data_IF_019500027279
#
_entry.id   IF_019500027279
#
_cell.length_a   1.000
_cell.length_b   1.000
_cell.length_c   1.000
_cell.angle_alpha   90.00
_cell.angle_beta   90.00
_cell.angle_gamma   90.00
#
_symmetry.space_group_name_H-M   'P 1'
#
loop_
_entity.id
_entity.type
_entity.pdbx_description
1 polymer ?
#
# COMPACT_ATOMS: atom_id res chain seq x y z
N UNK A 1 -1.68 -17.55 30.55
CA UNK A 1 -1.76 -16.15 30.37
C UNK A 1 0.12 -15.25 30.48
N UNK A 2 0.30 -14.99 28.66
CA UNK A 2 0.90 -13.96 28.39
C UNK A 2 0.32 -13.05 29.14
N UNK A 3 1.64 -11.90 29.27
CA UNK A 3 1.82 -10.84 30.06
C UNK A 3 1.41 -9.51 29.57
N UNK A 4 0.71 -9.37 28.80
CA UNK A 4 0.15 -8.55 27.93
C UNK A 4 0.96 -6.82 27.89
N UNK A 5 1.10 -6.43 29.40
CA UNK A 5 1.41 -5.00 29.72
C UNK A 5 0.20 -4.06 30.28
N UNK A 6 0.31 -3.10 29.95
CA UNK A 6 -1.28 -2.37 30.31
C UNK A 6 -2.19 -2.53 29.55
N UNK A 7 -2.10 -2.81 28.20
CA UNK A 7 -3.40 -3.13 27.56
C UNK A 7 -4.01 -4.68 28.19
N UNK A 8 -5.59 -4.68 28.32
CA UNK A 8 -6.32 -5.98 28.57
C UNK A 8 -7.05 -6.42 27.42
N UNK A 9 -6.96 -5.63 26.42
CA UNK A 9 -8.34 -6.41 25.66
C UNK A 9 -9.11 -6.48 25.85
N UNK A 10 -9.99 -6.71 24.97
CA UNK A 10 -11.33 -7.32 25.06
C UNK A 10 -11.76 -8.80 25.49
N UNK A 11 -12.45 -9.16 26.02
CA UNK A 11 -12.90 -10.43 26.16
C UNK A 11 -12.44 -11.32 25.01
N UNK A 12 -13.78 -10.60 24.15
CA UNK A 12 -13.08 -11.08 22.94
C UNK A 12 -11.59 -11.41 22.21
N UNK A 13 -10.82 -10.57 22.71
CA UNK A 13 -9.52 -10.87 22.16
C UNK A 13 -8.64 -12.22 22.80
N UNK A 14 -9.51 -12.33 24.14
CA UNK A 14 -8.92 -13.44 25.50
C UNK A 14 -9.48 -14.95 24.76
N UNK A 15 -10.47 -14.25 24.46
CA UNK A 15 -11.15 -15.93 23.72
C UNK A 15 -10.38 -16.18 22.43
N UNK A 16 -10.34 -15.32 21.78
CA UNK A 16 -9.05 -15.36 20.31
C UNK A 16 -8.18 -16.21 20.64
N UNK A 17 -7.27 -15.50 21.69
CA UNK A 17 -6.03 -15.58 22.38
C UNK A 17 -5.97 -17.01 23.09
N UNK A 18 -7.21 -17.93 23.19
CA UNK A 18 -7.40 -19.08 23.72
C UNK A 18 -7.31 -20.57 22.30
N UNK A 19 -8.09 -20.01 21.57
CA UNK A 19 -8.50 -20.87 20.49
C UNK A 19 -7.43 -20.49 19.37
N UNK A 20 -6.50 -19.34 19.40
CA UNK A 20 -5.29 -19.55 18.39
C UNK A 20 -4.14 -18.76 19.66
N UNK A 21 -3.24 -19.92 19.97
CA UNK A 21 -2.18 -19.35 20.62
C UNK A 21 -1.20 -18.66 20.60
N UNK A 22 -0.70 -19.15 19.29
CA UNK A 22 0.50 -17.88 18.36
C UNK A 22 0.29 -16.52 18.54
N UNK A 23 -1.41 -16.56 18.17
CA UNK A 23 -1.65 -15.08 17.72
C UNK A 23 -2.20 -14.41 19.19
N UNK A 24 -2.47 -15.28 20.78
CA UNK A 24 -2.08 -14.56 21.77
C UNK A 24 -0.53 -14.21 22.09
N UNK A 25 0.34 -15.61 21.87
CA UNK A 25 1.87 -14.70 21.69
C UNK A 25 2.38 -13.97 21.30
N UNK A 26 2.36 -13.58 19.52
CA UNK A 26 2.18 -12.48 18.82
C UNK A 26 1.61 -11.50 19.63
N UNK A 27 0.66 -11.04 19.96
CA UNK A 27 -0.07 -10.02 20.48
C UNK A 27 0.61 -9.48 21.59
N UNK A 28 1.03 -10.72 22.45
CA UNK A 28 1.81 -10.27 23.55
C UNK A 28 3.10 -9.37 23.43
N UNK A 29 4.02 -10.04 22.26
CA UNK A 29 4.95 -9.59 21.82
C UNK A 29 5.24 -8.66 21.23
N UNK A 30 4.24 -7.80 19.87
CA UNK A 30 3.77 -6.64 19.39
C UNK A 30 3.46 -5.31 20.39
N UNK A 31 2.57 -5.79 21.34
CA UNK A 31 2.18 -4.67 22.22
C UNK A 31 3.18 -4.53 23.20
N UNK A 32 3.70 -5.31 23.46
CA UNK A 32 4.96 -4.94 24.35
C UNK A 32 5.96 -3.62 23.67
N UNK A 33 6.15 -4.07 22.67
CA UNK A 33 7.18 -3.58 21.41
C UNK A 33 6.67 -2.10 21.50
N UNK A 34 5.42 -2.21 20.67
CA UNK A 34 4.61 -0.93 20.53
C UNK A 34 4.38 0.12 22.30
N UNK A 35 4.48 -0.58 23.18
CA UNK A 35 4.33 0.29 24.53
C UNK A 35 5.68 0.90 24.75
N UNK A 36 6.47 0.30 24.58
CA UNK A 36 8.04 0.40 24.87
C UNK A 36 8.60 1.59 23.29
N UNK A 37 8.19 1.51 22.64
CA UNK A 37 8.32 2.84 21.47
C UNK A 37 7.30 4.32 21.84
N UNK A 38 6.87 3.40 23.11
CA UNK A 38 6.00 5.18 23.52
C UNK A 38 4.70 5.20 23.33
N UNK A 39 4.20 4.12 22.33
CA UNK A 39 2.15 3.93 21.63
C UNK A 39 1.42 4.07 23.11
N UNK A 40 0.76 5.01 23.78
CA UNK A 40 -0.41 4.93 24.25
C UNK A 40 -1.50 3.89 24.63
N UNK A 41 -1.44 3.26 25.26
CA UNK A 41 -2.41 2.06 25.47
C UNK A 41 -3.65 2.22 24.98
N UNK A 42 -4.34 3.90 25.14
CA UNK A 42 -5.78 3.82 24.64
C UNK A 42 -5.89 3.94 23.18
N UNK A 43 -4.70 4.17 22.53
CA UNK A 43 -4.81 3.43 21.02
C UNK A 43 -4.71 2.46 20.32
N UNK A 44 -4.32 1.48 21.26
CA UNK A 44 -4.28 -0.12 21.39
C UNK A 44 -5.59 -0.76 21.27
N UNK A 45 -6.24 -0.48 20.08
CA UNK A 45 -7.51 -0.80 20.28
C UNK A 45 -7.56 -2.61 19.57
N UNK A 46 -8.65 -3.29 19.59
CA UNK A 46 -8.45 -4.83 19.39
C UNK A 46 -8.38 -4.60 17.89
N UNK A 47 -8.84 -4.02 16.78
CA UNK A 47 -8.63 -4.07 15.30
C UNK A 47 -6.92 -3.12 15.30
N UNK A 48 -6.34 -3.00 15.82
CA UNK A 48 -5.08 -2.32 15.50
C UNK A 48 -4.34 -3.57 16.12
N UNK A 49 -4.89 -4.00 17.10
CA UNK A 49 -3.85 -5.31 17.45
C UNK A 49 -3.97 -6.31 16.84
N UNK A 50 -4.98 -6.64 15.88
CA UNK A 50 -5.41 -7.49 15.18
C UNK A 50 -4.64 -7.27 13.64
N UNK A 51 -4.62 -6.09 13.16
CA UNK A 51 -3.33 -5.66 12.32
C UNK A 51 -2.10 -6.21 12.04
N UNK A 52 -0.94 -5.82 13.59
CA UNK A 52 -0.04 -6.12 14.16
C UNK A 52 0.00 -7.62 14.39
N UNK A 53 -0.58 -8.01 14.65
CA UNK A 53 -0.73 -9.82 14.87
C UNK A 53 -0.89 -10.04 13.31
N UNK A 54 -1.36 -9.69 12.56
CA UNK A 54 -1.53 -10.62 11.39
C UNK A 54 -0.84 -10.23 10.36
N UNK A 55 -0.26 -8.90 10.09
CA UNK A 55 1.16 -8.34 9.87
C UNK A 55 2.35 -9.40 10.04
N UNK A 56 2.66 -9.33 11.75
CA UNK A 56 3.52 -10.30 12.08
C UNK A 56 3.73 -11.39 11.92
N UNK A 57 2.23 -12.37 11.82
CA UNK A 57 2.01 -14.22 11.53
C UNK A 57 2.77 -13.81 9.75
N UNK A 58 1.80 -12.92 9.15
CA UNK A 58 2.30 -13.10 7.34
C UNK A 58 3.88 -12.69 7.27
N UNK A 59 4.85 -12.33 7.48
CA UNK A 59 5.95 -12.26 7.88
C UNK A 59 6.79 -13.66 8.26
N UNK A 60 6.24 -14.82 9.25
CA UNK A 60 6.56 -15.62 9.66
C UNK A 60 6.02 -16.44 8.40
N UNK A 61 4.53 -16.34 7.58
CA UNK A 61 4.44 -17.29 6.64
C UNK A 61 5.91 -17.38 5.26
N UNK A 62 6.08 -15.91 5.11
CA UNK A 62 6.75 -15.58 3.90
C UNK A 62 8.22 -16.37 4.66
N UNK A 63 8.50 -16.60 5.18
CA UNK A 63 9.94 -16.73 6.17
C UNK A 63 9.44 -19.01 5.97
N UNK A 64 8.41 -18.95 6.08
CA UNK A 64 8.24 -20.34 5.61
C UNK A 64 7.97 -21.04 6.72
N UNK A 65 7.16 -20.47 8.17
CA UNK A 65 6.55 -21.03 9.31
C UNK A 65 5.25 -21.50 9.06
N UNK A 66 5.05 -22.52 9.03
CA UNK A 66 3.94 -23.65 9.00
C UNK A 66 3.09 -22.95 9.92
N UNK A 67 3.58 -23.10 11.16
CA UNK A 67 2.57 -22.98 12.41
C UNK A 67 1.67 -21.08 12.21
N UNK A 68 2.85 -20.35 11.68
CA UNK A 68 1.96 -18.93 11.70
C UNK A 68 1.24 -18.56 10.63
N UNK A 69 0.94 -19.79 9.73
CA UNK A 69 -0.03 -20.05 8.71
C UNK A 69 -1.18 -20.51 9.10
N UNK A 70 -0.81 -21.67 9.95
CA UNK A 70 -2.00 -22.85 10.26
C UNK A 70 -2.76 -21.69 11.13
N UNK A 71 -2.45 -20.63 11.67
CA UNK A 71 -2.54 -19.54 12.70
C UNK A 71 -2.76 -18.58 12.20
N UNK A 72 -3.26 -17.88 10.78
CA UNK A 72 -3.76 -17.16 9.96
C UNK A 72 -5.07 -17.97 9.76
N UNK A 73 -5.04 -19.56 8.98
CA UNK A 73 -6.28 -20.14 8.86
C UNK A 73 -6.94 -19.87 10.33
N UNK A 74 -6.81 -20.44 11.27
CA UNK A 74 -7.74 -20.44 12.54
C UNK A 74 -7.96 -19.38 12.96
N UNK A 75 -7.48 -17.73 12.96
CA UNK A 75 -8.15 -16.54 13.01
C UNK A 75 -9.34 -16.29 11.70
N UNK A 76 -9.09 -16.95 10.68
CA UNK A 76 -9.56 -16.99 9.49
C UNK A 76 -11.62 -17.73 9.85
N UNK A 77 -11.06 -18.99 10.77
CA UNK A 77 -11.97 -19.65 11.01
C UNK A 77 -12.41 -19.12 12.36
N UNK A 78 -12.03 -18.39 13.24
CA UNK A 78 -12.44 -17.83 14.45
C UNK A 78 -13.33 -16.59 14.31
N UNK A 79 -12.99 -15.47 13.17
CA UNK A 79 -13.70 -14.32 12.72
C UNK A 79 -15.01 -15.04 11.91
N UNK A 80 -14.80 -16.21 10.76
CA UNK A 80 -15.91 -16.33 10.53
C UNK A 80 -16.93 -16.92 11.20
N UNK A 81 -17.11 -17.56 12.23
CA UNK A 81 -17.18 -18.18 12.94
C UNK A 81 -18.70 -16.78 13.67
N UNK A 82 -18.01 -15.27 13.63
CA UNK A 82 -18.71 -14.16 13.35
C UNK A 82 -19.82 -14.11 15.08
N UNK A 83 -18.76 -14.56 15.90
CA UNK A 83 -18.89 -14.22 17.47
C UNK A 83 -19.31 -12.75 17.74
N UNK A 84 -20.53 -12.16 18.48
CA UNK A 84 -21.58 -10.85 18.27
C UNK A 84 -20.86 -9.86 18.89
N UNK A 85 -19.55 -10.03 18.81
CA UNK A 85 -18.49 -8.67 19.37
C UNK A 85 -17.12 -8.43 18.70
N UNK A 86 -17.23 -9.13 17.45
CA UNK A 86 -16.08 -8.54 16.51
C UNK A 86 -16.75 -7.73 15.47
N UNK A 87 -16.13 -6.42 15.67
CA UNK A 87 -16.40 -5.14 15.13
C UNK A 87 -15.64 -5.10 13.55
N UNK A 88 -16.19 -4.48 12.57
CA UNK A 88 -15.78 -4.87 11.07
C UNK A 88 -14.14 -4.31 10.82
N UNK A 89 -14.18 -3.61 11.89
CA UNK A 89 -12.67 -2.83 12.07
C UNK A 89 -11.49 -4.32 12.01
N UNK A 90 -11.49 -4.61 13.24
CA UNK A 90 -10.97 -5.97 13.52
C UNK A 90 -11.07 -7.32 11.95
N UNK A 91 -12.34 -7.27 11.67
CA UNK A 91 -12.27 -8.28 10.09
C UNK A 91 -11.22 -7.55 9.17
N UNK A 92 -11.28 -6.23 8.79
CA UNK A 92 -10.50 -5.61 7.80
C UNK A 92 -9.31 -5.88 8.34
N UNK A 93 -8.92 -5.50 9.37
CA UNK A 93 -7.24 -5.49 10.03
C UNK A 93 -7.17 -6.67 9.59
N UNK A 94 -7.12 -7.92 10.24
CA UNK A 94 -7.30 -9.08 9.13
C UNK A 94 -7.40 -9.40 7.94
N UNK A 95 -7.99 -8.88 6.99
CA UNK A 95 -8.12 -9.08 5.75
C UNK A 95 -7.09 -8.71 4.95
N UNK A 96 -6.88 -7.54 4.97
CA UNK A 96 -5.34 -6.52 4.88
C UNK A 96 -4.29 -7.38 4.17
N UNK A 97 -3.79 -8.63 5.27
CA UNK A 97 -2.92 -9.37 4.91
C UNK A 97 -3.01 -10.09 4.55
N UNK A 98 -3.82 -10.65 4.36
CA UNK A 98 -4.63 -12.23 3.64
C UNK A 98 -4.10 -12.49 2.07
N UNK A 99 -3.23 -13.15 2.08
CA UNK A 99 -2.74 -13.46 0.33
C UNK A 99 -4.05 -12.99 -0.83
N UNK A 100 -3.86 -12.73 -1.85
CA UNK A 100 -5.01 -13.14 -2.95
C UNK A 100 -4.99 -14.45 -3.28
N UNK A 101 -5.70 -15.28 -3.43
CA UNK A 101 -5.98 -16.37 -4.28
C UNK A 101 -4.99 -16.85 -5.38
N UNK A 102 -4.64 -17.74 -6.07
CA UNK A 102 -3.43 -17.96 -6.67
C UNK A 102 -2.54 -17.34 -6.28
N UNK A 103 -1.57 -15.85 -5.51
CA UNK A 103 -0.51 -15.63 -5.24
C UNK A 103 0.22 -16.69 -4.28
N UNK A 104 1.33 -16.37 -3.97
CA UNK A 104 2.15 -17.04 -2.91
C UNK A 104 1.53 -17.08 -1.46
N UNK A 105 1.28 -18.18 -0.85
CA UNK A 105 0.57 -18.11 0.20
C UNK A 105 -1.27 -18.12 -0.16
N UNK A 106 -1.40 -17.98 -1.31
CA UNK A 106 -2.89 -18.02 -1.39
C UNK A 106 -3.63 -19.11 -0.39
N UNK A 107 -3.38 -20.31 -0.59
CA UNK A 107 -4.33 -21.17 0.74
C UNK A 107 -4.60 -20.83 2.21
N UNK A 108 -3.94 -19.73 2.36
CA UNK A 108 -4.86 -19.13 3.55
C UNK A 108 -6.14 -18.47 3.03
N UNK A 109 -6.49 -17.55 2.41
CA UNK A 109 -7.28 -16.83 1.26
C UNK A 109 -9.01 -18.36 1.09
N UNK A 110 -7.88 -19.10 0.40
CA UNK A 110 -8.94 -20.47 0.15
C UNK A 110 -9.69 -21.10 1.33
N UNK A 111 -8.87 -20.98 2.40
CA UNK A 111 -9.28 -21.76 3.48
C UNK A 111 -10.41 -20.61 4.60
N UNK A 112 -10.61 -19.44 4.03
CA UNK A 112 -11.76 -18.37 4.78
C UNK A 112 -13.40 -19.19 3.96
N UNK A 113 -14.39 -18.77 4.79
CA UNK A 113 -15.61 -19.03 4.93
C UNK A 113 -15.98 -18.38 3.89
N UNK A 114 -17.57 -18.78 4.07
CA UNK A 114 -18.04 -17.72 2.72
C UNK A 114 -18.31 -16.13 3.21
N UNK A 115 -18.46 -15.57 4.34
CA UNK A 115 -18.69 -14.11 4.99
C UNK A 115 -17.30 -13.65 4.43
N UNK A 116 -16.36 -14.09 5.25
CA UNK A 116 -15.20 -13.07 5.34
C UNK A 116 -14.16 -13.67 3.59
N UNK A 117 -14.69 -14.24 3.05
CA UNK A 117 -14.21 -14.40 1.95
C UNK A 117 -15.14 -13.30 0.87
N UNK A 118 -16.55 -13.23 1.17
CA UNK A 118 -17.03 -12.28 0.27
C UNK A 118 -16.73 -10.37 0.57
N UNK A 119 -16.18 -10.84 1.87
CA UNK A 119 -15.59 -8.87 2.48
C UNK A 119 -14.40 -9.03 2.07
N UNK A 120 -13.40 -10.29 1.94
CA UNK A 120 -11.89 -10.38 0.96
C UNK A 120 -12.79 -9.63 -0.36
N UNK A 121 -13.24 -10.42 -1.33
CA UNK A 121 -13.80 -10.10 -1.94
C UNK A 121 -14.58 -8.63 -2.60
N UNK A 122 -14.94 -7.96 -1.60
CA UNK A 122 -15.61 -6.65 -1.31
C UNK A 122 -14.20 -5.77 -1.47
N UNK A 123 -13.37 -6.10 -0.38
CA UNK A 123 -12.42 -5.25 -0.16
C UNK A 123 -11.52 -4.68 -1.31
N UNK A 124 -11.42 -5.95 -2.07
CA UNK A 124 -10.38 -6.19 -3.36
C UNK A 124 -11.29 -5.92 -4.92
N UNK A 125 -12.59 -5.58 -4.60
CA UNK A 125 -13.14 -5.56 -5.83
C UNK A 125 -12.91 -4.13 -5.82
N UNK A 126 -11.68 -3.19 -6.24
CA UNK A 126 -11.85 -2.07 -6.49
C UNK A 126 -11.29 -2.30 -8.08
N UNK A 127 -12.41 -1.66 -8.47
CA UNK A 127 -12.87 -1.17 -9.67
C UNK A 127 -12.42 0.42 -9.93
N UNK A 128 -11.10 1.05 -10.62
CA UNK A 128 -11.59 2.04 -11.29
C UNK A 128 -12.31 2.32 -12.39
N UNK A 129 -12.94 3.84 -12.23
CA UNK A 129 -13.84 4.57 -13.03
C UNK A 129 -13.56 3.98 -14.61
N UNK A 130 -14.18 3.81 -15.56
CA UNK A 130 -13.48 3.12 -17.12
C UNK A 130 -12.81 4.01 -17.48
N UNK A 131 -12.97 5.26 -17.16
CA UNK A 131 -12.41 6.40 -18.06
C UNK A 131 -10.82 6.65 -17.32
N UNK A 132 -10.82 6.33 -16.17
CA UNK A 132 -9.44 6.27 -15.38
C UNK A 132 -8.44 4.74 -15.89
N UNK A 133 -9.40 3.93 -15.69
CA UNK A 133 -8.45 2.21 -16.40
C UNK A 133 -8.82 2.49 -17.67
N UNK A 134 -9.24 3.66 -18.61
CA UNK A 134 -8.52 3.65 -20.02
C UNK A 134 -7.59 4.64 -20.13
N UNK A 135 -7.47 5.55 -19.52
CA UNK A 135 -6.05 6.59 -18.77
C UNK A 135 -4.74 5.66 -18.73
N UNK A 136 -5.33 4.90 -17.53
CA UNK A 136 -3.95 3.85 -17.21
C UNK A 136 -3.72 2.93 -18.40
N UNK A 137 -4.55 2.55 -18.78
CA UNK A 137 -4.40 1.59 -20.11
C UNK A 137 -2.93 2.22 -21.30
N UNK A 138 -3.81 3.59 -21.29
CA UNK A 138 -2.68 4.27 -22.56
C UNK A 138 -1.50 4.81 -22.07
N UNK A 139 -1.48 5.19 -20.34
CA UNK A 139 -0.42 5.56 -19.97
C UNK A 139 0.99 4.09 -19.90
N UNK A 140 0.53 3.14 -19.66
CA UNK A 140 1.56 1.92 -19.36
C UNK A 140 1.51 1.73 -20.97
N UNK A 141 0.56 1.70 -21.69
CA UNK A 141 0.84 1.35 -23.17
C UNK A 141 1.91 2.09 -23.70
N UNK A 142 1.70 4.06 -23.15
CA UNK A 142 2.95 4.84 -24.47
C UNK A 142 4.37 5.09 -23.18
N UNK A 143 4.23 4.58 -22.00
CA UNK A 143 5.54 4.18 -21.42
C UNK A 143 5.16 3.23 -20.52
N UNK A 144 6.41 1.95 -21.01
CA UNK A 144 6.14 0.40 -20.32
C UNK A 144 7.42 0.81 -19.52
N UNK A 145 8.42 1.40 -19.32
CA UNK A 145 9.19 1.44 -17.89
C UNK A 145 7.91 1.86 -16.54
N UNK A 146 7.16 2.27 -16.86
CA UNK A 146 6.04 2.33 -15.68
C UNK A 146 5.35 1.03 -15.35
N UNK A 147 5.68 -0.11 -16.03
CA UNK A 147 5.10 -1.47 -15.78
C UNK A 147 5.39 -2.03 -14.08
N UNK A 148 6.70 -2.03 -14.09
CA UNK A 148 7.06 -2.36 -12.62
C UNK A 148 6.46 -1.75 -11.41
N UNK A 149 6.22 -0.23 -11.56
CA UNK A 149 5.33 0.54 -10.69
C UNK A 149 3.92 0.15 -10.55
N UNK A 150 3.76 -0.55 -11.89
CA UNK A 150 2.09 -0.60 -12.14
C UNK A 150 1.87 -2.03 -11.37
N UNK A 151 2.98 -2.72 -11.25
CA UNK A 151 2.81 -4.06 -10.76
C UNK A 151 2.55 -4.14 -9.40
N UNK A 152 3.40 -3.54 -8.60
CA UNK A 152 3.60 -3.47 -7.12
C UNK A 152 2.12 -2.29 -6.62
N UNK A 153 1.39 -1.58 -7.57
CA UNK A 153 0.04 -0.70 -7.20
C UNK A 153 -1.02 -1.43 -7.87
N UNK A 154 -0.81 -3.16 -8.34
CA UNK A 154 -1.91 -4.07 -8.20
C UNK A 154 -2.49 -4.48 -6.85
N UNK A 155 -3.75 -4.14 -6.72
CA UNK A 155 -3.92 -4.70 -5.37
C UNK A 155 -5.51 -5.39 -5.78
N UNK A 156 -5.72 -6.99 -5.23
CA UNK A 156 -6.98 -7.71 -5.09
C UNK A 156 -6.62 -8.74 -6.31
N UNK A 157 -8.12 -8.88 -6.77
CA UNK A 157 -8.37 -10.38 -7.74
C UNK A 157 -8.64 -9.69 -9.27
N UNK A 158 -8.39 -8.58 -8.90
CA UNK A 158 -8.53 -7.97 -10.35
C UNK A 158 -7.02 -7.32 -10.84
N UNK A 159 -6.49 -7.23 -12.35
CA UNK A 159 -5.62 -7.02 -12.61
C UNK A 159 -5.48 -5.67 -12.91
N UNK A 160 -5.93 -5.03 -12.01
CA UNK A 160 -6.32 -3.31 -12.24
C UNK A 160 -5.28 -2.85 -11.17
N UNK A 161 -4.89 -1.73 -11.46
CA UNK A 161 -3.67 -0.70 -11.07
C UNK A 161 -4.46 -0.07 -9.68
N UNK A 162 -4.04 0.40 -8.33
CA UNK A 162 -4.70 1.44 -7.83
C UNK A 162 -4.47 2.54 -8.38
N UNK A 163 -5.25 3.46 -9.33
CA UNK A 163 -4.56 4.61 -9.88
C UNK A 163 -3.87 5.48 -8.63
N UNK A 164 -4.78 5.84 -7.96
CA UNK A 164 -4.16 6.85 -6.83
C UNK A 164 -2.98 6.54 -6.46
N UNK A 165 -2.25 5.92 -5.48
CA UNK A 165 -0.79 5.85 -5.28
C UNK A 165 -0.18 5.25 -6.34
N UNK A 166 -0.52 4.66 -7.29
CA UNK A 166 0.38 4.63 -8.89
C UNK A 166 0.74 5.86 -9.13
N UNK A 167 0.00 7.00 -9.68
CA UNK A 167 0.27 8.05 -10.38
C UNK A 167 1.25 8.77 -9.13
N UNK A 168 1.04 8.36 -7.39
CA UNK A 168 2.06 8.83 -6.54
C UNK A 168 3.72 8.59 -7.21
N UNK A 169 3.62 7.17 -7.34
CA UNK A 169 4.98 6.41 -7.22
C UNK A 169 5.42 6.89 -8.90
N UNK A 170 4.55 7.07 -9.51
CA UNK A 170 5.14 8.10 -11.18
C UNK A 170 5.67 9.31 -10.78
N UNK A 171 4.68 9.83 -10.08
CA UNK A 171 5.57 11.34 -9.28
C UNK A 171 7.22 11.08 -9.17
N UNK A 172 6.63 10.32 -7.59
CA UNK A 172 8.02 10.18 -6.99
C UNK A 172 9.19 9.75 -8.07
N UNK A 173 8.88 9.06 -9.06
CA UNK A 173 9.99 8.28 -10.31
C UNK A 173 10.53 9.08 -10.96
N UNK A 174 9.54 10.42 -11.39
CA UNK A 174 9.61 11.06 -12.39
C UNK A 174 10.84 12.56 -11.89
N UNK A 175 10.96 12.60 -10.66
CA UNK A 175 11.60 13.21 -9.84
C UNK A 175 13.38 12.61 -9.62
N UNK A 176 12.88 11.43 -9.26
CA UNK A 176 14.07 10.89 -8.54
C UNK A 176 14.58 10.58 -10.08
N UNK A 177 14.37 10.32 -11.38
CA UNK A 177 15.02 10.27 -12.72
C UNK A 177 16.26 11.35 -12.76
N UNK A 178 15.17 12.67 -12.74
CA UNK A 178 15.84 14.06 -12.80
C UNK A 178 17.18 14.27 -11.87
N UNK A 179 16.98 13.96 -10.72
CA UNK A 179 17.92 13.63 -9.50
C UNK A 179 18.78 12.65 -9.21
N UNK A 180 18.59 11.60 -10.29
CA UNK A 180 19.82 10.76 -9.74
C UNK A 180 19.37 9.34 -8.79
N UNK A 181 18.07 10.00 -8.12
CA UNK A 181 18.04 9.28 -7.13
C UNK A 181 17.77 10.11 -5.95
N UNK A 182 18.47 10.42 -5.66
CA UNK A 182 18.60 12.03 -4.60
C UNK A 182 17.33 12.36 -3.99
N UNK A 183 16.16 12.28 -4.32
CA UNK A 183 15.00 12.65 -3.97
C UNK A 183 14.01 11.42 -3.13
N UNK A 184 14.44 9.98 -3.27
CA UNK A 184 14.19 9.30 -2.78
C UNK A 184 14.68 9.24 -1.13
N UNK A 185 15.51 9.68 -0.42
CA UNK A 185 15.85 10.07 1.22
C UNK A 185 16.53 8.59 1.19
N UNK A 186 17.02 7.57 0.25
CA UNK A 186 17.79 6.61 0.56
C UNK A 186 18.88 6.56 1.55
N UNK A 187 18.77 6.30 3.07
CA UNK A 187 19.77 6.31 3.68
C UNK A 187 21.06 5.15 4.08
N UNK A 188 21.68 5.10 4.42
CA UNK A 188 22.68 4.10 4.36
C UNK A 188 22.37 3.10 5.40
N UNK A 189 21.76 3.33 5.86
CA UNK A 189 21.16 1.90 7.06
C UNK A 189 20.02 1.52 6.79
N UNK A 190 19.72 1.63 4.71
CA UNK A 190 18.99 1.04 3.97
C UNK A 190 19.41 -0.69 4.09
N UNK A 191 18.51 -1.77 4.22
CA UNK A 191 18.88 -2.70 3.79
C UNK A 191 19.47 -3.40 2.07
N UNK A 192 20.43 -3.59 1.92
CA UNK A 192 21.15 -3.33 0.60
C UNK A 192 20.07 -3.88 -0.46
N UNK A 193 19.03 -5.14 -0.47
CA UNK A 193 18.24 -5.50 -1.26
C UNK A 193 16.67 -4.31 -1.03
N UNK A 194 16.78 -3.57 -0.53
CA UNK A 194 15.44 -2.69 -0.30
C UNK A 194 15.90 -1.54 -1.23
N UNK A 195 17.51 -0.69 -0.69
CA UNK A 195 17.70 -0.02 -1.83
C UNK A 195 17.98 -0.57 -3.27
N UNK A 196 18.27 -1.21 -3.67
CA UNK A 196 18.81 -1.86 -4.73
C UNK A 196 17.22 -1.76 -5.59
N UNK A 197 16.60 -2.38 -4.22
CA UNK A 197 14.63 -2.46 -5.45
C UNK A 197 14.21 -0.94 -5.68
N UNK A 198 14.32 -0.39 -4.53
CA UNK A 198 14.18 1.35 -4.83
C UNK A 198 15.01 1.61 -6.05
N UNK A 199 16.38 1.98 -5.95
CA UNK A 199 16.75 2.02 -7.50
C UNK A 199 16.35 1.66 -8.45
N UNK A 200 16.26 0.03 -8.50
CA UNK A 200 15.67 -0.60 -9.59
C UNK A 200 13.97 0.13 -10.18
N UNK A 201 13.10 0.19 -9.28
CA UNK A 201 11.62 0.73 -9.59
C UNK A 201 11.86 2.38 -9.78
N UNK A 202 12.74 3.02 -9.29
CA UNK A 202 12.23 4.45 -9.33
C UNK A 202 13.15 5.43 -9.98
N UNK A 203 14.41 4.26 -10.78
CA UNK A 203 15.46 5.21 -11.72
C UNK A 203 15.42 4.10 -12.91
N UNK A 204 16.36 4.97 -13.91
CA UNK A 204 16.59 3.92 -15.16
C UNK A 204 17.96 4.24 -15.71
N UNK A 205 18.57 3.55 -16.33
CA UNK A 205 19.51 3.68 -17.28
C UNK A 205 19.38 4.26 -18.40
N UNK A 206 18.51 5.35 -18.35
CA UNK A 206 18.47 6.03 -20.08
C UNK A 206 19.56 7.00 -19.73
N UNK A 207 20.49 7.30 -21.00
CA UNK A 207 21.21 8.18 -21.11
C UNK A 207 20.53 9.27 -21.33
N UNK A 208 19.70 9.62 -21.11
CA UNK A 208 18.82 11.09 -21.05
C UNK A 208 17.09 10.62 -20.04
N UNK A 209 17.08 10.80 -19.15
CA UNK A 209 16.24 10.74 -18.18
C UNK A 209 14.69 11.96 -18.31
N UNK A 210 15.07 13.54 -18.98
CA UNK A 210 14.69 13.97 -18.99
C UNK A 210 13.69 13.69 -20.41
N UNK A 211 13.88 13.12 -21.54
CA UNK A 211 13.55 12.72 -22.38
C UNK A 211 11.85 11.89 -21.60
N UNK A 212 12.46 10.48 -21.06
CA UNK A 212 11.30 9.61 -20.65
C UNK A 212 10.52 10.77 -19.42
N UNK A 213 10.80 11.54 -18.75
CA UNK A 213 10.36 12.23 -18.01
C UNK A 213 8.91 12.97 -18.84
N UNK A 214 9.89 14.09 -19.70
CA UNK A 214 8.65 14.51 -20.96
C UNK A 214 8.00 13.45 -21.51
N UNK A 215 8.03 12.58 -21.96
CA UNK A 215 7.49 11.73 -22.46
C UNK A 215 5.69 11.43 -21.69
N UNK A 216 5.87 10.73 -20.17
CA UNK A 216 5.14 11.03 -19.30
C UNK A 216 4.30 12.23 -18.81
N UNK A 217 5.04 13.32 -18.54
CA UNK A 217 3.85 14.73 -18.71
C UNK A 217 3.65 15.41 -19.34
N UNK A 218 4.13 15.11 -20.84
CA UNK A 218 3.34 15.45 -21.89
C UNK A 218 2.01 14.39 -22.52
N UNK A 219 2.11 12.90 -21.93
CA UNK A 219 0.67 12.36 -21.77
C UNK A 219 0.16 12.91 -20.72
N UNK A 220 0.24 13.21 -19.61
CA UNK A 220 -0.57 13.59 -18.78
C UNK A 220 -1.17 14.89 -19.17
N UNK A 221 -0.29 15.73 -19.63
CA UNK A 221 -0.67 17.34 -19.96
C UNK A 221 -1.95 17.27 -20.80
N UNK A 222 -1.82 16.22 -21.99
CA UNK A 222 -2.85 15.88 -23.18
C UNK A 222 -3.79 15.27 -22.44
N UNK A 223 -4.03 14.86 -21.74
CA UNK A 223 -5.38 14.19 -20.88
C UNK A 223 -5.92 14.40 -19.75
N UNK A 224 -5.56 15.70 -19.23
CA UNK A 224 -5.80 16.71 -18.46
C UNK A 224 -7.28 17.39 -19.20
N UNK A 225 -8.74 17.51 -18.25
CA UNK A 225 -9.51 18.28 -19.39
C UNK A 225 -10.26 17.61 -20.06
N UNK A 226 -10.06 15.81 -20.11
CA UNK A 226 -10.38 15.23 -20.93
C UNK A 226 -12.10 14.53 -20.71
N UNK A 227 -11.63 14.43 -19.13
CA UNK A 227 -12.49 13.58 -18.53
C UNK A 227 -12.28 14.03 -16.83
N UNK A 228 -13.60 14.53 -15.84
CA UNK A 228 -13.45 14.86 -14.72
C UNK A 228 -12.58 13.92 -13.43
N UNK A 229 -12.75 12.45 -13.82
CA UNK A 229 -12.28 11.78 -12.91
C UNK A 229 -10.62 11.41 -13.07
N UNK A 230 -10.38 11.58 -14.48
CA UNK A 230 -9.05 11.36 -14.78
C UNK A 230 -8.39 12.68 -14.17
N UNK A 231 -9.17 14.01 -14.12
CA UNK A 231 -8.64 15.11 -13.46
C UNK A 231 -8.17 15.24 -12.23
N UNK A 232 -9.22 14.91 -11.93
CA UNK A 232 -9.19 14.76 -10.19
C UNK A 232 -7.66 13.72 -10.03
N UNK A 233 -7.55 11.93 -10.57
CA UNK A 233 -6.61 11.23 -10.26
C UNK A 233 -5.52 12.16 -10.28
N UNK A 234 -5.08 12.95 -11.91
CA UNK A 234 -3.92 13.89 -11.74
C UNK A 234 -3.70 14.97 -11.01
N UNK A 235 -4.75 15.63 -10.61
CA UNK A 235 -4.94 16.16 -9.04
C UNK A 235 -3.73 16.02 -8.11
N UNK A 236 -4.79 14.94 -7.48
CA UNK A 236 -4.53 14.84 -6.44
C UNK A 236 -3.47 13.45 -6.31
N UNK A 237 -3.18 12.58 -7.78
CA UNK A 237 -2.23 11.26 -7.36
C UNK A 237 -0.81 11.70 -7.76
N UNK A 238 -1.16 12.85 -8.64
CA UNK A 238 0.17 13.24 -9.66
C UNK A 238 1.02 14.62 -8.88
N UNK A 239 0.00 15.61 -8.71
CA UNK A 239 0.25 17.25 -8.53
C UNK A 239 0.48 17.00 -6.97
N UNK A 240 -0.54 16.72 -6.25
CA UNK A 240 -0.40 16.52 -5.13
C UNK A 240 1.35 16.30 -4.30
N UNK A 241 1.56 14.98 -5.20
CA UNK A 241 2.69 14.16 -4.62
C UNK A 241 4.25 14.95 -5.51
N UNK A 242 3.97 16.43 -6.14
CA UNK A 242 5.26 16.77 -6.18
C UNK A 242 5.93 17.74 -5.60
N UNK A 243 7.39 17.21 -5.46
CA UNK A 243 8.19 18.29 -4.64
C UNK A 243 7.74 19.64 -4.10
N UNK A 244 7.82 20.09 -2.78
CA UNK A 244 7.36 21.77 -3.00
C UNK A 244 8.45 22.48 -3.43
N UNK A 245 8.75 23.80 -3.54
CA UNK A 245 9.85 24.35 -3.78
C UNK A 245 11.13 24.71 -3.44
N UNK A 246 11.23 24.08 -2.05
CA UNK A 246 12.83 23.82 -1.75
C UNK A 246 13.01 22.16 -1.15
N UNK A 247 12.18 21.36 -2.04
CA UNK A 247 12.44 19.81 -1.72
C UNK A 247 13.77 19.34 -3.02
N UNK A 248 14.39 18.51 -3.54
CA UNK A 248 14.85 18.11 -4.27
C UNK A 248 14.08 18.04 -5.31
N UNK A 249 15.07 18.24 -6.49
CA UNK A 249 14.25 17.65 -8.21
C UNK A 249 13.11 18.50 -8.59
N UNK A 250 12.41 19.46 -7.49
CA UNK A 250 11.33 20.28 -7.55
C UNK A 250 11.45 21.28 -9.28
N UNK A 251 12.51 22.20 -8.85
CA UNK A 251 13.31 23.16 -9.93
C UNK A 251 13.05 21.95 -11.63
N UNK A 252 13.92 21.44 -11.55
CA UNK A 252 14.21 20.76 -12.90
C UNK A 252 12.74 19.77 -13.03
N UNK A 253 11.54 19.75 -12.41
CA UNK A 253 10.32 18.64 -12.86
C UNK A 253 9.39 20.00 -12.88
N UNK A 254 9.30 20.81 -12.56
CA UNK A 254 8.87 22.32 -12.71
C UNK A 254 8.94 23.05 -13.99
N UNK A 255 10.18 22.94 -14.30
CA UNK A 255 10.55 23.18 -15.35
C UNK A 255 10.01 22.44 -16.99
N UNK A 256 9.76 21.30 -16.80
CA UNK A 256 9.18 20.17 -17.48
C UNK A 256 7.94 20.47 -17.85
N UNK A 257 6.77 21.01 -16.48
CA UNK A 257 5.46 20.85 -17.03
C UNK A 257 5.00 21.69 -17.74
N UNK A 258 4.08 20.84 -18.37
CA UNK A 258 3.34 21.99 -20.14
C UNK A 258 2.46 22.71 -18.72
N UNK A 259 1.59 23.59 -19.61
CA UNK A 259 1.04 24.98 -19.18
C UNK A 259 -0.42 24.63 -18.43
N UNK A 260 -0.33 23.28 -18.24
CA UNK A 260 -2.06 23.00 -17.79
C UNK A 260 -1.63 22.34 -16.38
N UNK A 261 -0.79 21.44 -16.60
CA UNK A 261 0.23 20.85 -15.30
C UNK A 261 0.46 21.82 -14.05
N UNK A 262 1.35 23.03 -14.68
CA UNK A 262 1.84 24.37 -14.20
C UNK A 262 0.49 25.15 -13.63
N UNK A 263 -0.77 25.06 -14.13
CA UNK A 263 -1.78 25.97 -13.64
C UNK A 263 -2.42 25.13 -12.88
N UNK A 264 -2.28 23.76 -12.36
CA UNK A 264 -3.04 22.72 -11.38
C UNK A 264 -1.81 22.47 -10.30
N UNK A 265 -0.65 23.03 -10.19
CA UNK A 265 0.85 22.94 -9.29
C UNK A 265 0.32 24.49 -8.90
N UNK A 266 0.21 25.76 -9.09
CA UNK A 266 -0.50 26.62 -9.06
C UNK A 266 -1.44 26.61 -7.68
N UNK A 267 -2.48 25.84 -8.45
CA UNK A 267 -3.80 25.92 -7.64
C UNK A 267 -3.59 25.38 -6.44
N UNK A 268 -2.87 23.82 -5.93
CA UNK A 268 -2.29 23.63 -5.12
C UNK A 268 -1.69 24.49 -4.04
N UNK A 269 -1.13 25.83 -4.45
CA UNK A 269 -0.07 26.19 -3.39
C UNK A 269 -0.87 27.43 -2.99
N UNK A 270 -1.95 27.90 -3.79
CA UNK A 270 -3.25 29.00 -3.32
C UNK A 270 -3.76 27.91 -2.47
N UNK A 271 -4.27 26.92 -2.26
CA UNK A 271 -5.53 26.20 -1.28
C UNK A 271 -4.98 25.66 -0.03
#
# INVERSE_FOLDING_TARGET
MTDTGSWTGSAWWADLARAVPLAGEVAGSEVRAATDAGLEAELMTDGFVMELVSAELMVRVRAGDPAARDAMIALGTELEAGRPVVSEDVVSAYLIHVPSPGEPHGEIADALGTRLRAALDQDRDHRNEPAVAAFLDRLLRAVPALGPLADEQRYGYHREVLAHPFLGDVAQREVALLTGGASLGIDDDWPEEDRAEALRLYTSTSPDPAVEVRAVLGLLEAELGSDADVDDLIAVGLVEMLPYEDEPGAAEITALLGPRLRAELDRRHEA
#
